data_IF_921572515107
#
_entry.id   IF_921572515107
#
_cell.length_a   1.000
_cell.length_b   1.000
_cell.length_c   1.000
_cell.angle_alpha   90.00
_cell.angle_beta   90.00
_cell.angle_gamma   90.00
#
_symmetry.space_group_name_H-M   'P 1'
#
loop_
_entity.id
_entity.type
_entity.pdbx_description
1 polymer ?
#
# COMPACT_ATOMS: atom_id res chain seq x y z
N UNK A 1 1.64 -19.12 -5.00
CA UNK A 1 0.27 -18.27 -5.77
C UNK A 1 0.20 -17.66 -3.93
N UNK A 2 0.48 -16.78 -3.89
CA UNK A 2 0.11 -15.61 -2.73
C UNK A 2 -1.78 -15.50 -2.71
N UNK A 3 -2.15 -15.94 -1.22
CA UNK A 3 -3.32 -16.08 -1.23
C UNK A 3 -3.57 -14.75 -0.32
N UNK A 4 -3.72 -13.90 -1.12
CA UNK A 4 -4.63 -12.72 -0.62
C UNK A 4 -6.06 -12.73 -1.02
N UNK A 5 -7.30 -12.37 -0.45
CA UNK A 5 -8.86 -12.02 -0.94
C UNK A 5 -8.49 -10.56 -1.68
N UNK A 6 -9.07 -11.12 -3.10
CA UNK A 6 -9.48 -9.74 -3.77
C UNK A 6 -10.03 -8.66 -2.93
N UNK A 7 -10.00 -7.83 -2.78
CA UNK A 7 -11.14 -7.10 -2.46
C UNK A 7 -12.05 -6.36 -3.63
N UNK A 8 -13.38 -6.49 -3.69
CA UNK A 8 -14.52 -6.16 -4.77
C UNK A 8 -15.33 -5.23 -3.71
N UNK A 9 -15.24 -5.19 -3.17
CA UNK A 9 -15.88 -3.89 -1.93
C UNK A 9 -15.28 -2.84 -1.14
N UNK A 10 -15.69 -2.03 -0.75
CA UNK A 10 -15.26 -1.44 0.52
C UNK A 10 -15.64 -1.68 1.98
N UNK A 11 -15.10 -2.27 2.37
CA UNK A 11 -15.51 -2.56 3.95
C UNK A 11 -16.29 -1.70 4.88
N UNK A 12 -15.87 -0.14 4.48
CA UNK A 12 -17.07 0.54 5.41
C UNK A 12 -18.02 0.63 4.83
N UNK A 13 -17.97 1.33 3.67
CA UNK A 13 -19.51 1.62 2.79
C UNK A 13 -20.18 0.93 2.04
N UNK A 14 -19.71 -0.02 1.49
CA UNK A 14 -20.32 -1.47 1.11
C UNK A 14 -20.00 -0.46 -0.65
N UNK A 15 -19.28 0.58 -1.26
CA UNK A 15 -18.67 1.05 -2.19
C UNK A 15 -18.00 0.14 -3.00
N UNK A 16 -18.19 0.00 -4.44
CA UNK A 16 -17.95 -1.13 -5.51
C UNK A 16 -16.35 -0.95 -6.23
N UNK A 17 -16.59 0.85 -6.23
CA UNK A 17 -15.46 1.52 -7.42
C UNK A 17 -14.00 1.77 -5.97
N UNK A 18 -13.58 1.29 -6.29
CA UNK A 18 -12.58 1.08 -5.87
C UNK A 18 -11.25 1.76 -6.74
N UNK A 19 -10.36 2.60 -6.08
CA UNK A 19 -9.03 3.33 -6.71
C UNK A 19 -7.61 2.99 -6.56
N UNK A 20 -6.33 3.43 -7.10
CA UNK A 20 -4.77 2.93 -6.58
C UNK A 20 -4.56 4.56 -6.66
N UNK A 21 -3.73 4.93 -5.33
CA UNK A 21 -3.32 5.47 -5.58
C UNK A 21 -1.54 5.59 -4.72
N UNK A 22 -0.58 6.56 -4.86
CA UNK A 22 0.44 6.42 -4.30
C UNK A 22 0.78 7.96 -3.44
N UNK A 23 1.72 7.71 -2.70
CA UNK A 23 2.25 9.56 -2.30
C UNK A 23 3.13 10.01 -3.27
N UNK A 24 3.40 10.70 -3.54
CA UNK A 24 4.23 12.06 -4.31
C UNK A 24 5.14 12.79 -3.52
N UNK A 25 6.19 13.00 -4.41
CA UNK A 25 7.67 13.18 -3.12
C UNK A 25 8.38 12.67 -2.36
N UNK A 26 8.66 12.73 -1.19
CA UNK A 26 9.47 12.05 -0.38
C UNK A 26 8.76 11.51 0.40
N UNK A 27 8.04 10.91 0.12
CA UNK A 27 6.74 9.65 0.67
C UNK A 27 7.18 8.02 0.41
N UNK A 28 8.51 7.89 0.08
CA UNK A 28 9.33 6.46 0.14
C UNK A 28 9.37 6.01 1.86
N UNK A 29 8.90 4.79 1.49
CA UNK A 29 9.14 4.38 2.80
C UNK A 29 10.77 3.64 2.50
N UNK A 30 11.01 3.97 3.83
CA UNK A 30 12.72 3.42 3.97
C UNK A 30 12.90 2.65 5.25
N UNK A 31 14.00 1.52 4.71
CA UNK A 31 14.38 0.41 5.60
C UNK A 31 15.47 1.69 6.69
N UNK A 32 14.74 0.81 8.40
CA UNK A 32 15.85 1.61 9.60
C UNK A 32 17.25 0.70 9.47
N UNK A 33 17.98 1.30 9.89
CA UNK A 33 19.38 1.51 9.75
C UNK A 33 20.16 0.92 8.24
N UNK A 34 19.86 1.26 6.98
CA UNK A 34 20.72 0.32 5.72
C UNK A 34 20.13 1.56 5.03
N UNK A 35 21.07 1.93 4.02
CA UNK A 35 21.11 3.02 3.31
C UNK A 35 20.11 2.18 1.89
N UNK A 36 19.15 3.34 1.36
CA UNK A 36 18.29 2.75 0.67
C UNK A 36 17.96 3.72 -0.18
N UNK A 37 17.51 3.43 -1.51
CA UNK A 37 16.54 4.46 -2.51
C UNK A 37 14.99 4.47 -2.08
N UNK A 38 14.93 3.61 -0.93
CA UNK A 38 13.18 3.69 -0.36
C UNK A 38 12.97 2.66 -1.20
N UNK A 39 11.13 2.31 -1.16
CA UNK A 39 10.24 1.96 -1.68
C UNK A 39 8.68 2.74 -1.65
N UNK A 40 8.12 2.90 -2.66
CA UNK A 40 6.90 2.98 -3.07
C UNK A 40 6.15 2.22 -2.12
N UNK A 41 5.01 3.06 -1.32
CA UNK A 41 3.65 2.34 -1.05
C UNK A 41 2.56 2.68 -2.00
N UNK A 42 2.05 1.18 -2.22
CA UNK A 42 0.59 2.00 -3.15
C UNK A 42 -0.73 1.61 -2.31
N UNK A 43 -1.82 2.40 -2.32
CA UNK A 43 -2.88 1.82 -1.80
C UNK A 43 -4.10 1.76 -2.84
N UNK A 44 -4.75 1.10 -2.22
CA UNK A 44 -6.25 0.17 -2.58
C UNK A 44 -7.13 1.21 -1.86
N UNK A 45 -7.77 2.15 -2.15
CA UNK A 45 -8.82 3.18 -1.71
C UNK A 45 -10.31 3.33 -2.40
N UNK A 46 -11.09 3.02 -1.55
CA UNK A 46 -12.21 3.48 -2.09
C UNK A 46 -12.52 4.86 -2.78
N UNK A 47 -13.10 5.39 -3.54
CA UNK A 47 -13.57 6.53 -4.75
C UNK A 47 -15.01 6.93 -3.74
N UNK A 48 -15.65 6.10 -2.92
CA UNK A 48 -16.96 6.53 -2.92
C UNK A 48 -17.01 7.52 -1.42
N UNK A 49 -16.00 6.84 -0.44
CA UNK A 49 -15.81 7.64 0.98
C UNK A 49 -14.82 7.83 1.37
N UNK A 50 -13.69 7.79 0.52
CA UNK A 50 -12.56 7.98 1.07
C UNK A 50 -11.60 7.53 1.55
N UNK A 51 -12.13 5.96 2.00
CA UNK A 51 -11.31 4.92 3.07
C UNK A 51 -10.11 4.00 2.16
N UNK A 52 -9.11 3.99 3.14
CA UNK A 52 -7.95 3.59 2.51
C UNK A 52 -7.75 1.86 3.00
N UNK A 53 -7.82 1.29 2.10
CA UNK A 53 -8.58 -0.57 2.53
C UNK A 53 -7.31 -1.12 2.71
N UNK A 54 -6.04 -0.89 1.69
CA UNK A 54 -4.89 -1.79 2.30
C UNK A 54 -3.67 -0.58 1.09
N UNK A 55 -2.95 -1.24 2.10
CA UNK A 55 -1.00 -0.06 1.66
C UNK A 55 -0.35 -1.06 1.77
N UNK A 56 0.43 -1.27 0.41
CA UNK A 56 1.65 -2.28 -0.50
C UNK A 56 2.81 -1.52 -0.69
N UNK A 57 4.09 -1.79 -0.18
CA UNK A 57 5.13 -1.40 0.08
C UNK A 57 5.35 -2.40 -1.34
N UNK A 58 5.91 -1.56 -2.37
CA UNK A 58 6.57 -2.43 -3.76
C UNK A 58 7.36 -3.12 -3.89
N UNK A 59 8.41 -3.09 -2.74
CA UNK A 59 9.34 -3.53 -2.59
C UNK A 59 9.90 -4.04 -1.23
N UNK A 60 9.06 -4.90 -1.05
CA UNK A 60 9.36 -5.21 0.51
C UNK A 60 10.40 -6.37 1.08
N UNK A 61 11.05 -6.78 0.14
CA UNK A 61 12.36 -7.07 0.26
C UNK A 61 13.87 -6.22 0.46
N UNK A 62 13.57 -4.90 0.26
CA UNK A 62 14.71 -4.35 0.82
C UNK A 62 14.84 -3.87 2.70
N UNK A 63 14.08 -4.23 2.81
CA UNK A 63 13.48 -4.43 4.35
C UNK A 63 13.47 -5.34 5.05
N UNK A 64 14.00 -6.87 4.36
CA UNK A 64 14.71 -7.72 5.31
C UNK A 64 16.05 -7.55 5.86
N UNK A 65 16.00 -8.19 7.25
CA UNK A 65 16.95 -7.97 8.28
C UNK A 65 17.11 -6.36 8.90
N UNK A 66 15.96 -5.85 8.67
CA UNK A 66 15.88 -4.40 9.64
C UNK A 66 15.54 -4.62 11.16
N UNK A 67 15.45 -5.99 11.29
CA UNK A 67 15.02 -6.59 12.86
C UNK A 67 16.07 -7.20 13.44
#
# INVERSE_FOLDING_TARGET
MNQYPTITECPKCGGLELGKGKHSGYALMHPVNKMSFGSEVEYILCTDCGFIIESYVKKPEKFKGTL
#
